data_IF_122364745327
#
_entry.id   IF_122364745327
#
_cell.length_a   1.000
_cell.length_b   1.000
_cell.length_c   1.000
_cell.angle_alpha   90.00
_cell.angle_beta   90.00
_cell.angle_gamma   90.00
#
_symmetry.space_group_name_H-M   'P 1'
#
loop_
_entity.id
_entity.type
_entity.pdbx_description
1 polymer ?
#
# COMPACT_ATOMS: atom_id res chain seq x y z
N UNK A 1 44.90 -38.05 61.67
CA UNK A 1 44.49 -37.15 62.57
C UNK A 1 43.34 -36.79 62.77
N UNK A 2 41.51 -37.46 62.85
CA UNK A 2 41.04 -37.27 64.14
C UNK A 2 40.29 -36.45 63.24
N UNK A 3 38.65 -37.56 63.14
CA UNK A 3 37.31 -37.86 63.77
C UNK A 3 36.66 -37.12 64.16
N UNK A 4 35.36 -37.30 63.77
CA UNK A 4 33.94 -36.35 63.73
C UNK A 4 33.01 -36.46 63.52
N UNK A 5 32.06 -38.19 63.98
CA UNK A 5 31.03 -38.90 62.95
C UNK A 5 30.04 -38.02 64.15
N UNK A 6 29.00 -37.36 63.70
CA UNK A 6 27.86 -37.93 64.29
C UNK A 6 26.28 -38.06 63.28
N UNK A 7 25.75 -39.07 63.31
CA UNK A 7 24.16 -39.44 62.34
C UNK A 7 23.28 -39.50 63.87
N UNK A 8 22.28 -38.35 62.83
CA UNK A 8 21.16 -39.41 62.96
C UNK A 8 19.52 -39.15 61.78
N UNK A 9 19.70 -40.36 61.87
CA UNK A 9 18.41 -41.09 61.22
C UNK A 9 17.32 -40.80 61.51
N UNK A 10 16.23 -40.66 60.76
CA UNK A 10 15.21 -41.61 60.78
C UNK A 10 14.21 -41.53 60.07
N UNK A 11 14.19 -42.39 58.69
CA UNK A 11 13.07 -42.79 58.62
C UNK A 11 12.15 -42.05 57.40
N UNK A 12 11.92 -42.23 56.50
CA UNK A 12 11.41 -43.75 55.38
C UNK A 12 10.45 -43.23 54.27
N UNK A 13 10.41 -43.83 53.15
CA UNK A 13 9.35 -42.99 52.37
C UNK A 13 9.59 -43.36 50.79
N UNK A 14 10.04 -44.18 50.40
CA UNK A 14 10.23 -44.46 48.68
C UNK A 14 8.51 -44.58 47.79
N UNK A 15 9.11 -43.68 46.64
CA UNK A 15 7.85 -43.05 45.78
C UNK A 15 6.64 -43.75 45.24
N UNK A 16 5.33 -43.60 45.72
CA UNK A 16 4.37 -43.78 44.35
C UNK A 16 3.77 -42.61 43.77
N UNK A 17 4.03 -43.13 42.32
CA UNK A 17 3.00 -42.92 41.29
C UNK A 17 1.52 -42.56 41.76
N UNK A 18 0.87 -40.97 41.38
CA UNK A 18 -0.05 -40.82 41.09
C UNK A 18 -0.56 -39.99 40.12
N UNK A 19 -0.22 -39.92 38.79
CA UNK A 19 -1.07 -39.21 37.70
C UNK A 19 -2.47 -39.34 38.61
N UNK A 20 -2.78 -37.93 38.81
CA UNK A 20 -3.86 -37.62 39.36
C UNK A 20 -4.97 -37.50 38.02
N UNK A 21 -6.02 -38.42 37.36
CA UNK A 21 -6.42 -37.97 36.67
C UNK A 21 -7.20 -36.90 36.97
N UNK A 22 -8.04 -36.05 35.68
CA UNK A 22 -8.87 -35.25 35.45
C UNK A 22 -10.36 -36.24 35.60
N UNK A 23 -11.54 -35.30 36.30
CA UNK A 23 -12.17 -35.57 36.15
C UNK A 23 -13.15 -36.78 34.61
N UNK A 24 -13.91 -37.71 35.38
CA UNK A 24 -14.00 -38.18 34.39
C UNK A 24 -15.36 -37.86 33.41
N UNK A 25 -15.30 -36.71 33.02
CA UNK A 25 -16.53 -36.00 31.98
C UNK A 25 -15.69 -34.97 31.15
N UNK A 26 -14.20 -34.51 31.43
CA UNK A 26 -13.62 -33.82 30.81
C UNK A 26 -13.55 -34.21 29.31
N UNK A 27 -14.27 -33.63 28.61
CA UNK A 27 -14.39 -34.30 27.13
C UNK A 27 -12.65 -34.02 26.31
N UNK A 28 -12.01 -34.61 25.74
CA UNK A 28 -10.85 -34.26 25.25
C UNK A 28 -10.38 -33.07 24.37
N UNK A 29 -11.77 -32.72 23.83
CA UNK A 29 -11.79 -30.71 23.07
C UNK A 29 -12.42 -29.72 24.51
N UNK A 30 -12.13 -29.93 25.39
CA UNK A 30 -12.37 -28.73 26.22
C UNK A 30 -11.40 -27.87 26.48
N UNK A 31 -10.02 -28.28 25.65
CA UNK A 31 -8.87 -27.34 25.67
C UNK A 31 -8.90 -26.67 24.39
N UNK A 32 -10.00 -26.66 23.34
CA UNK A 32 -10.12 -25.94 22.15
C UNK A 32 -10.37 -24.12 22.69
N UNK A 33 -9.28 -23.89 22.62
CA UNK A 33 -9.20 -22.29 23.00
C UNK A 33 -9.31 -21.39 22.02
N UNK A 34 -10.39 -21.12 21.49
CA UNK A 34 -10.46 -20.35 20.37
C UNK A 34 -9.17 -18.97 20.33
N UNK A 35 -8.83 -19.23 19.05
CA UNK A 35 -7.45 -18.43 18.89
C UNK A 35 -8.30 -16.94 18.41
N UNK A 36 -9.21 -16.94 18.73
CA UNK A 36 -9.93 -15.65 18.25
C UNK A 36 -9.32 -14.29 18.76
N UNK A 37 -9.09 -14.47 19.97
CA UNK A 37 -8.55 -13.29 20.32
C UNK A 37 -7.17 -13.00 19.73
N UNK A 38 -6.16 -14.05 19.25
CA UNK A 38 -4.87 -13.62 19.15
C UNK A 38 -5.31 -13.04 17.36
N UNK A 39 -5.97 -13.68 16.49
CA UNK A 39 -6.50 -13.36 15.36
C UNK A 39 -7.80 -11.97 15.37
N UNK A 40 -8.16 -11.54 16.40
CA UNK A 40 -8.28 -9.72 16.89
C UNK A 40 -7.53 -9.01 17.01
N UNK A 41 -6.62 -9.42 17.26
CA UNK A 41 -5.53 -8.51 17.81
C UNK A 41 -4.37 -8.80 16.93
N UNK A 42 -4.51 -9.61 16.09
CA UNK A 42 -3.57 -9.65 14.79
C UNK A 42 -4.35 -8.71 13.29
N UNK A 43 -5.50 -8.94 13.68
CA UNK A 43 -6.05 -7.83 12.52
C UNK A 43 -6.15 -6.51 12.65
N UNK A 44 -6.16 -6.39 14.22
CA UNK A 44 -6.24 -4.59 14.60
C UNK A 44 -4.56 -4.28 14.69
N UNK A 45 -3.54 -5.08 14.61
CA UNK A 45 -2.36 -4.38 14.30
C UNK A 45 -2.06 -4.45 13.13
N UNK A 46 -2.96 -5.33 11.64
CA UNK A 46 -2.86 -5.26 10.52
C UNK A 46 -3.76 -3.90 9.92
N UNK A 47 -4.79 -3.37 10.35
CA UNK A 47 -5.50 -2.29 10.23
C UNK A 47 -4.81 -1.33 10.35
N UNK A 48 -3.83 -1.17 11.38
CA UNK A 48 -2.86 0.22 11.84
C UNK A 48 -2.26 0.35 11.06
N UNK A 49 -1.39 -0.76 9.94
CA UNK A 49 -0.53 -0.67 9.40
C UNK A 49 -0.86 -0.27 7.47
N UNK A 50 -2.23 -0.66 7.55
CA UNK A 50 -2.40 -0.54 6.03
C UNK A 50 -2.71 0.94 5.58
N UNK A 51 -3.55 1.28 6.44
CA UNK A 51 -3.71 2.78 5.71
C UNK A 51 -2.80 3.80 5.63
N UNK A 52 -1.69 3.86 6.57
CA UNK A 52 -0.51 4.69 6.15
C UNK A 52 0.63 3.97 4.47
N UNK A 53 0.62 2.91 4.66
CA UNK A 53 1.10 1.74 3.59
C UNK A 53 0.43 2.45 2.35
N UNK A 54 -0.49 1.96 2.26
CA UNK A 54 -1.67 2.25 1.20
C UNK A 54 -1.14 4.23 0.64
N UNK A 55 -1.24 5.07 1.88
CA UNK A 55 -1.39 6.68 1.65
C UNK A 55 -0.03 7.13 1.03
N UNK A 56 1.28 5.85 1.30
CA UNK A 56 2.89 6.53 0.80
C UNK A 56 2.84 5.50 -0.43
N UNK A 57 1.95 4.28 -0.79
CA UNK A 57 2.24 4.07 -2.04
C UNK A 57 1.01 4.89 -3.44
N UNK A 58 0.38 5.17 -2.72
CA UNK A 58 -0.59 6.68 -3.81
C UNK A 58 0.09 7.55 -4.03
N UNK A 59 0.66 7.98 -2.80
CA UNK A 59 1.65 9.07 -2.81
C UNK A 59 2.71 8.68 -4.39
N UNK A 60 3.41 8.08 -3.74
CA UNK A 60 4.74 7.31 -4.70
C UNK A 60 4.30 7.68 -6.08
N UNK A 61 3.32 6.54 -6.06
CA UNK A 61 2.64 6.56 -7.83
C UNK A 61 1.88 7.59 -8.40
N UNK A 62 1.40 8.72 -7.61
CA UNK A 62 1.13 10.02 -8.38
C UNK A 62 2.16 10.96 -8.52
N UNK A 63 3.40 11.36 -7.91
CA UNK A 63 4.21 11.48 -8.14
C UNK A 63 5.11 11.12 -9.50
N UNK A 64 5.19 9.57 -9.41
CA UNK A 64 5.70 8.76 -10.60
C UNK A 64 5.00 9.33 -11.68
N UNK A 65 3.90 9.01 -11.97
CA UNK A 65 2.77 9.47 -12.57
C UNK A 65 3.39 11.24 -13.40
N UNK A 66 3.00 12.19 -12.55
CA UNK A 66 3.59 13.61 -12.45
C UNK A 66 4.73 13.41 -13.64
N UNK A 67 5.40 12.89 -13.14
CA UNK A 67 6.56 12.85 -13.75
C UNK A 67 7.18 12.23 -15.00
N UNK A 68 6.15 11.47 -15.26
CA UNK A 68 6.23 10.37 -16.38
C UNK A 68 5.14 11.23 -17.87
N UNK A 69 4.00 11.99 -17.28
CA UNK A 69 3.38 13.04 -18.07
C UNK A 69 4.19 13.83 -18.76
N UNK A 70 5.04 14.68 -17.64
CA UNK A 70 5.96 15.31 -18.03
C UNK A 70 7.27 15.14 -18.78
N UNK A 71 7.47 14.09 -18.86
CA UNK A 71 8.56 13.61 -19.57
C UNK A 71 8.05 13.63 -20.72
N UNK A 72 6.99 12.69 -20.92
CA UNK A 72 5.94 12.24 -22.70
C UNK A 72 6.12 13.93 -22.70
N UNK A 73 5.55 14.63 -22.08
CA UNK A 73 5.42 16.55 -22.47
C UNK A 73 6.31 16.91 -22.96
N UNK A 74 7.91 16.61 -23.44
CA UNK A 74 8.75 17.10 -23.32
C UNK A 74 9.54 16.87 -25.33
N UNK A 75 8.66 15.74 -25.68
CA UNK A 75 8.73 16.06 -27.28
C UNK A 75 8.31 14.56 -28.17
N UNK A 76 8.42 14.76 -29.31
CA UNK A 76 7.62 13.51 -29.71
C UNK A 76 7.91 12.32 -29.41
N UNK A 77 7.09 11.25 -29.15
CA UNK A 77 5.71 11.34 -30.01
C UNK A 77 4.64 12.46 -29.26
N UNK A 78 5.02 13.22 -28.01
CA UNK A 78 4.16 14.19 -27.55
C UNK A 78 4.44 15.86 -27.84
N UNK A 79 3.46 16.22 -27.40
CA UNK A 79 4.10 17.43 -27.25
C UNK A 79 4.97 18.52 -27.47
N UNK A 80 5.44 19.36 -28.37
CA UNK A 80 6.57 19.85 -27.99
C UNK A 80 5.94 21.28 -27.27
N UNK A 81 6.74 21.45 -26.09
CA UNK A 81 6.32 22.30 -25.10
C UNK A 81 7.69 23.23 -25.00
N UNK A 82 7.85 24.14 -25.53
CA UNK A 82 9.18 24.66 -25.58
C UNK A 82 9.43 25.99 -24.29
N UNK A 83 8.32 26.39 -23.98
CA UNK A 83 8.99 27.14 -22.94
C UNK A 83 8.65 25.93 -21.34
N UNK A 84 8.31 25.22 -21.44
CA UNK A 84 8.04 24.39 -19.98
C UNK A 84 6.57 24.56 -19.47
N UNK A 85 5.89 25.49 -19.68
CA UNK A 85 4.75 25.95 -19.26
C UNK A 85 3.98 25.19 -19.02
N UNK A 86 3.46 24.31 -20.09
CA UNK A 86 2.64 23.41 -19.84
C UNK A 86 3.11 22.26 -18.83
N UNK A 87 4.46 21.71 -19.27
CA UNK A 87 5.07 20.33 -18.12
C UNK A 87 4.85 20.93 -17.13
N UNK A 88 5.47 22.05 -16.12
CA UNK A 88 5.56 22.58 -15.30
C UNK A 88 3.72 22.88 -14.37
N UNK A 89 3.04 23.04 -14.87
CA UNK A 89 1.42 22.94 -14.57
C UNK A 89 0.99 21.35 -14.25
N UNK A 90 1.80 20.53 -14.49
CA UNK A 90 1.49 19.36 -13.75
C UNK A 90 1.47 19.28 -12.71
N UNK A 91 0.45 18.44 -11.76
CA UNK A 91 0.96 18.38 -10.63
C UNK A 91 0.02 17.30 -10.05
N UNK A 92 0.05 16.87 -8.90
CA UNK A 92 -0.57 15.68 -8.32
C UNK A 92 -1.10 16.68 -6.87
N UNK A 93 -2.20 15.66 -6.40
CA UNK A 93 -2.64 16.57 -5.30
C UNK A 93 -3.66 14.50 -4.38
N UNK A 94 -3.22 15.00 -3.15
CA UNK A 94 -3.34 13.65 -2.77
C UNK A 94 -4.18 13.79 -1.25
N UNK A 95 -5.38 13.20 -1.18
CA UNK A 95 -6.29 13.25 -0.17
C UNK A 95 -6.74 12.27 0.56
N UNK A 96 -6.91 12.40 1.58
CA UNK A 96 -7.20 10.92 2.67
C UNK A 96 -8.49 11.17 3.30
N UNK A 97 -9.87 10.54 3.37
CA UNK A 97 -11.33 10.96 3.94
C UNK A 97 -11.06 9.86 4.95
N UNK A 98 -10.31 9.00 5.71
CA UNK A 98 -10.02 8.28 6.69
C UNK A 98 -10.70 6.72 6.35
N UNK A 99 -11.47 6.00 5.25
CA UNK A 99 -11.02 5.24 4.77
C UNK A 99 -10.53 4.81 3.41
N UNK A 100 -10.32 6.11 2.78
CA UNK A 100 -9.82 5.51 1.02
C UNK A 100 -8.76 7.20 1.37
N UNK A 101 -8.10 6.56 -0.03
CA UNK A 101 -6.75 7.51 -0.30
C UNK A 101 -6.77 7.66 -1.73
N UNK A 102 -7.15 8.98 -2.04
CA UNK A 102 -7.01 9.27 -3.41
C UNK A 102 -5.87 10.07 -4.05
N UNK A 103 -5.66 10.12 -5.24
CA UNK A 103 -4.81 11.09 -5.88
C UNK A 103 -5.39 11.51 -7.67
N UNK A 104 -5.30 12.62 -7.36
CA UNK A 104 -5.32 13.51 -8.69
C UNK A 104 -4.08 13.98 -9.51
N UNK A 105 -3.98 13.88 -10.48
CA UNK A 105 -3.12 14.17 -11.36
C UNK A 105 -3.42 14.95 -12.26
N UNK A 106 -3.18 16.13 -12.62
CA UNK A 106 -3.63 16.71 -13.49
C UNK A 106 -3.06 18.09 -13.63
N UNK A 107 -3.98 19.36 -14.82
CA UNK A 107 -3.52 20.44 -14.82
C UNK A 107 -4.35 21.40 -15.34
N UNK A 108 -4.64 22.54 -15.27
CA UNK A 108 -5.67 23.63 -15.35
C UNK A 108 -5.16 23.84 -16.51
N UNK A 109 -4.38 23.66 -17.59
CA UNK A 109 -4.10 23.97 -18.73
C UNK A 109 -5.51 23.86 -19.97
N UNK A 110 -5.62 25.04 -19.89
CA UNK A 110 -6.90 24.76 -21.64
C UNK A 110 -6.76 24.28 -22.52
N UNK A 111 -5.32 24.07 -23.10
CA UNK A 111 -4.79 23.21 -24.41
C UNK A 111 -4.40 21.91 -23.78
N UNK A 112 -4.54 21.37 -22.71
CA UNK A 112 -4.05 19.99 -22.53
C UNK A 112 -5.20 19.20 -22.95
N UNK A 113 -6.61 19.28 -23.37
CA UNK A 113 -7.13 18.34 -24.04
C UNK A 113 -6.96 18.53 -25.40
N UNK A 114 -6.81 19.61 -25.72
CA UNK A 114 -6.11 19.61 -27.40
C UNK A 114 -4.60 18.99 -27.53
N UNK A 115 -3.98 19.27 -26.67
CA UNK A 115 -2.91 18.18 -26.74
C UNK A 115 -2.86 16.66 -26.87
N UNK A 116 -3.69 16.63 -25.63
CA UNK A 116 -4.03 15.32 -25.78
C UNK A 116 -5.13 14.57 -27.00
N UNK A 117 -5.93 14.68 -27.62
CA UNK A 117 -6.66 14.41 -28.51
C UNK A 117 -6.33 14.98 -29.63
N UNK A 118 -6.17 16.19 -30.02
CA UNK A 118 -5.82 16.79 -31.12
C UNK A 118 -6.71 18.37 -31.20
N UNK A 119 -7.11 19.03 -31.99
CA UNK A 119 -8.39 19.52 -32.25
C UNK A 119 -8.49 20.44 -33.93
N UNK A 120 -9.49 20.33 -34.51
CA UNK A 120 -9.97 20.63 -35.61
C UNK A 120 -10.89 21.55 -35.27
N UNK A 121 -10.85 23.13 -35.99
CA UNK A 121 -12.05 23.49 -35.84
C UNK A 121 -11.32 24.92 -35.72
N UNK A 122 -12.52 26.26 -36.01
CA UNK A 122 -12.16 27.43 -35.14
C UNK A 122 -12.23 27.37 -33.67
N UNK A 123 -11.77 28.46 -33.46
CA UNK A 123 -11.84 28.85 -31.83
C UNK A 123 -13.33 30.20 -31.77
N UNK A 124 -13.40 30.63 -30.53
CA UNK A 124 -13.80 31.99 -30.34
C UNK A 124 -13.46 33.07 -31.11
N UNK A 125 -12.06 32.80 -31.14
CA UNK A 125 -11.98 34.09 -32.22
C UNK A 125 -11.90 33.88 -33.73
N UNK A 126 -12.76 33.29 -34.45
CA UNK A 126 -12.34 32.20 -35.35
C UNK A 126 -11.03 31.79 -36.09
N UNK A 127 -10.00 31.84 -35.28
CA UNK A 127 -8.50 31.23 -35.85
C UNK A 127 -9.11 29.30 -36.01
N UNK A 128 -8.82 29.45 -37.15
CA UNK A 128 -8.96 27.58 -37.37
C UNK A 128 -7.57 26.75 -37.32
N UNK A 129 -7.87 25.84 -36.59
CA UNK A 129 -6.92 24.88 -36.46
C UNK A 129 -7.34 23.44 -36.88
N UNK A 130 -5.69 23.03 -37.35
CA UNK A 130 -6.13 21.60 -37.61
C UNK A 130 -4.61 21.17 -36.81
N UNK A 131 -4.77 20.78 -35.54
CA UNK A 131 -3.81 20.45 -34.79
C UNK A 131 -4.00 18.91 -34.76
N UNK A 132 -3.04 17.92 -35.17
CA UNK A 132 -3.29 16.59 -34.76
C UNK A 132 -2.93 16.43 -33.10
N UNK A 133 -3.32 15.16 -32.84
CA UNK A 133 -3.36 14.80 -31.49
C UNK A 133 -1.33 14.33 -30.95
N UNK A 134 -1.37 14.83 -29.53
CA UNK A 134 0.09 14.66 -29.02
C UNK A 134 -0.24 13.93 -27.84
N UNK A 135 -0.78 12.64 -27.68
CA UNK A 135 -1.17 11.78 -26.41
C UNK A 135 0.22 11.67 -25.98
N UNK A 136 -0.20 11.99 -24.43
CA UNK A 136 1.08 11.80 -23.12
C UNK A 136 0.73 11.60 -22.03
N UNK A 137 -0.58 11.66 -21.91
CA UNK A 137 -1.40 11.21 -20.49
C UNK A 137 -1.81 10.40 -20.17
N UNK A 138 -2.13 9.13 -21.72
CA UNK A 138 -2.43 8.43 -22.00
C UNK A 138 -1.62 7.38 -21.29
N UNK A 139 -0.35 7.65 -22.63
CA UNK A 139 0.75 6.55 -22.67
C UNK A 139 1.47 6.22 -21.01
N UNK A 140 0.99 7.88 -20.43
CA UNK A 140 2.15 7.45 -19.12
C UNK A 140 1.22 6.74 -18.12
N UNK A 141 -0.33 7.21 -18.41
CA UNK A 141 -1.27 5.64 -17.25
C UNK A 141 -0.96 4.28 -17.72
N UNK A 142 -1.12 3.80 -19.45
CA UNK A 142 -0.79 2.82 -19.73
C UNK A 142 0.52 2.41 -18.91
N UNK A 143 1.63 3.35 -18.56
CA UNK A 143 2.87 2.45 -18.27
C UNK A 143 2.61 2.49 -16.78
N UNK A 144 2.10 3.35 -16.01
CA UNK A 144 2.24 3.30 -14.58
C UNK A 144 1.40 2.23 -13.83
N UNK A 145 0.29 2.41 -14.31
CA UNK A 145 -1.32 1.42 -13.86
C UNK A 145 -0.35 0.47 -13.57
N UNK A 146 -0.65 -0.63 -14.06
CA UNK A 146 0.57 -2.15 -13.78
C UNK A 146 1.48 -1.78 -12.13
N UNK A 147 2.02 -1.10 -12.44
CA UNK A 147 3.05 -0.85 -11.60
C UNK A 147 2.16 -0.56 -9.94
N UNK A 148 1.65 0.44 -10.29
CA UNK A 148 0.81 0.94 -9.17
C UNK A 148 -0.38 -0.06 -8.78
N UNK A 149 -0.93 -1.07 -9.18
CA UNK A 149 -1.76 -2.24 -8.82
C UNK A 149 -0.49 -3.00 -8.45
N UNK A 150 0.36 -3.11 -8.77
CA UNK A 150 1.34 -4.50 -8.46
C UNK A 150 1.60 -3.73 -6.82
N UNK A 151 2.10 -2.55 -6.55
CA UNK A 151 2.20 -2.21 -5.37
C UNK A 151 1.57 -2.11 -4.30
N UNK A 152 0.06 -1.96 -4.71
CA UNK A 152 -0.91 -1.60 -4.03
C UNK A 152 -1.40 -2.55 -3.51
N UNK A 153 -1.71 -3.96 -4.20
CA UNK A 153 -1.15 -5.23 -3.64
C UNK A 153 -0.54 -5.55 -2.42
N UNK A 154 0.84 -5.73 -3.09
CA UNK A 154 1.47 -5.93 -2.16
C UNK A 154 1.58 -5.33 -0.51
N UNK A 155 1.34 -4.00 -0.50
CA UNK A 155 0.82 -2.71 0.30
C UNK A 155 -0.58 -3.18 1.17
N UNK A 156 -1.22 -4.16 0.41
CA UNK A 156 -2.30 -4.87 0.83
C UNK A 156 -2.15 -6.10 1.74
N UNK A 157 -1.71 -6.71 0.59
CA UNK A 157 -1.17 -8.29 1.09
C UNK A 157 -0.31 -8.61 2.66
N UNK A 158 0.39 -7.95 2.90
CA UNK A 158 1.67 -7.87 4.23
C UNK A 158 2.89 -9.08 3.41
N UNK A 159 3.75 -8.79 2.29
CA UNK A 159 4.85 -9.75 1.72
C UNK A 159 5.66 -9.06 2.29
N UNK A 160 6.16 -8.86 3.53
CA UNK A 160 7.29 -8.64 3.84
C UNK A 160 8.11 -9.71 4.91
#
# INVERSE_FOLDING_TARGET
MANGVSRNQKTGGEPLSSSQNPHPNAHPLAGAYSNAFQIAAQLDARAARTLPEVTATVQHYAMLLETRIKAKASGRPGPNAPTGDYRRSWTHEVSTDGFSVTAVVGTNKPQARRLEYGFVGADSLGRIYNQPPYPHVGPAVEEIRPLFIAALGDAIADDS
#
